data_IF_415516947670
#
_entry.id   IF_415516947670
#
_cell.length_a   1.000
_cell.length_b   1.000
_cell.length_c   1.000
_cell.angle_alpha   90.00
_cell.angle_beta   90.00
_cell.angle_gamma   90.00
#
_symmetry.space_group_name_H-M   'P 1'
#
loop_
_entity.id
_entity.type
_entity.pdbx_description
1 polymer ?
#
# COMPACT_ATOMS: atom_id res chain seq x y z
N UNK A 1 -21.65 -29.67 -17.72
CA UNK A 1 -20.32 -29.82 -18.85
C UNK A 1 -18.80 -29.17 -18.24
N UNK A 2 -18.36 -29.54 -16.94
CA UNK A 2 -17.19 -29.32 -15.96
C UNK A 2 -15.86 -29.17 -17.45
N UNK A 3 -15.29 -28.15 -17.80
CA UNK A 3 -14.17 -27.95 -18.58
C UNK A 3 -12.81 -28.48 -17.64
N UNK A 4 -12.70 -29.87 -17.85
CA UNK A 4 -11.32 -30.47 -17.36
C UNK A 4 -10.38 -29.08 -17.69
N UNK A 5 -9.64 -28.59 -16.31
CA UNK A 5 -8.34 -27.68 -16.94
C UNK A 5 -7.40 -29.20 -18.02
N UNK A 6 -7.24 -29.26 -19.18
CA UNK A 6 -6.55 -30.41 -19.57
C UNK A 6 -4.96 -29.37 -19.72
N UNK A 7 -4.94 -28.28 -19.47
CA UNK A 7 -3.55 -27.33 -19.82
C UNK A 7 -3.75 -26.57 -18.54
N UNK A 8 -2.65 -26.98 -17.89
CA UNK A 8 -2.02 -25.80 -16.38
C UNK A 8 -0.80 -25.34 -16.38
N UNK A 9 -1.33 -23.40 -16.23
CA UNK A 9 0.12 -22.88 -16.71
C UNK A 9 0.64 -22.35 -15.59
N UNK A 10 2.09 -22.02 -16.35
CA UNK A 10 2.59 -21.47 -15.00
C UNK A 10 3.30 -20.12 -15.59
N UNK A 11 3.63 -19.39 -14.82
CA UNK A 11 4.70 -17.96 -15.06
C UNK A 11 5.89 -18.66 -14.45
N UNK A 12 7.22 -17.89 -15.16
CA UNK A 12 8.56 -18.21 -14.26
C UNK A 12 9.36 -16.47 -14.91
N UNK A 13 9.98 -16.29 -13.70
CA UNK A 13 10.72 -15.20 -13.93
C UNK A 13 11.58 -15.44 -15.52
N UNK A 14 11.50 -13.81 -15.81
CA UNK A 14 12.01 -13.57 -17.39
C UNK A 14 13.79 -13.34 -17.17
N UNK A 15 14.25 -13.98 -18.01
CA UNK A 15 15.99 -13.51 -18.26
C UNK A 15 15.63 -12.05 -18.28
N UNK A 16 16.69 -10.88 -18.35
CA UNK A 16 16.80 -10.03 -19.30
C UNK A 16 17.30 -10.18 -21.06
N UNK A 17 16.08 -10.16 -21.64
CA UNK A 17 16.39 -9.89 -22.94
C UNK A 17 16.45 -8.40 -23.57
N UNK A 18 17.78 -7.35 -23.65
CA UNK A 18 17.24 -6.39 -24.17
C UNK A 18 16.44 -5.25 -23.29
N UNK A 19 17.23 -5.14 -21.59
CA UNK A 19 16.47 -4.96 -21.02
C UNK A 19 14.52 -5.12 -20.78
N UNK A 20 13.87 -5.66 -21.52
CA UNK A 20 12.87 -6.50 -21.58
C UNK A 20 12.43 -7.31 -20.33
N UNK A 21 11.20 -6.69 -20.13
CA UNK A 21 10.44 -7.47 -18.90
C UNK A 21 9.63 -8.73 -19.48
N UNK A 22 9.62 -9.74 -18.88
CA UNK A 22 9.06 -10.93 -20.05
C UNK A 22 8.50 -11.99 -18.79
N UNK A 23 7.19 -12.12 -18.75
CA UNK A 23 6.30 -13.50 -18.40
C UNK A 23 6.24 -14.55 -19.16
N UNK A 24 6.98 -15.18 -19.18
CA UNK A 24 7.17 -17.18 -19.93
C UNK A 24 6.20 -17.51 -19.70
N UNK A 25 5.14 -18.14 -20.62
CA UNK A 25 4.20 -19.38 -20.32
C UNK A 25 4.62 -20.58 -20.28
N UNK A 26 4.35 -21.52 -19.47
CA UNK A 26 4.41 -22.64 -19.79
C UNK A 26 3.29 -23.95 -19.39
N UNK A 27 3.65 -24.62 -20.09
CA UNK A 27 2.08 -25.50 -20.17
C UNK A 27 2.35 -27.06 -19.80
N UNK A 28 1.58 -27.32 -19.04
CA UNK A 28 1.37 -29.38 -19.03
C UNK A 28 0.15 -29.87 -18.48
N UNK A 29 0.05 -31.27 -19.43
CA UNK A 29 -1.41 -31.68 -18.85
C UNK A 29 -1.17 -32.58 -17.45
N UNK A 30 0.17 -32.91 -17.08
CA UNK A 30 0.08 -33.97 -15.53
C UNK A 30 1.13 -33.19 -14.52
N UNK A 31 1.26 -31.86 -14.73
CA UNK A 31 1.86 -30.85 -13.92
C UNK A 31 3.52 -31.32 -13.73
N UNK A 32 4.11 -32.43 -14.14
CA UNK A 32 5.28 -32.54 -14.70
C UNK A 32 6.44 -32.31 -16.18
N UNK A 33 5.44 -32.50 -17.13
CA UNK A 33 6.33 -32.35 -18.38
C UNK A 33 5.63 -30.64 -18.62
N UNK A 34 6.45 -30.07 -18.70
CA UNK A 34 6.13 -28.32 -18.88
C UNK A 34 6.81 -28.15 -20.81
N UNK A 35 6.24 -28.04 -21.05
CA UNK A 35 6.55 -26.85 -22.84
C UNK A 35 6.26 -25.47 -22.43
N UNK A 36 7.13 -25.08 -23.03
CA UNK A 36 7.16 -23.57 -22.82
C UNK A 36 6.21 -23.13 -24.08
N UNK A 37 5.29 -21.91 -23.36
CA UNK A 37 4.58 -21.69 -24.97
C UNK A 37 5.18 -20.65 -25.99
N UNK A 38 4.73 -20.60 -27.34
CA UNK A 38 5.44 -19.78 -28.29
C UNK A 38 5.65 -18.50 -27.70
N UNK A 39 4.55 -17.97 -27.44
CA UNK A 39 4.63 -16.38 -27.01
C UNK A 39 4.27 -16.58 -25.46
N UNK A 40 5.12 -15.56 -24.80
CA UNK A 40 4.89 -14.78 -23.40
C UNK A 40 3.01 -14.50 -23.05
N UNK A 41 2.83 -13.98 -22.28
CA UNK A 41 1.73 -13.96 -21.99
C UNK A 41 1.55 -12.01 -21.50
N UNK A 42 2.47 -11.86 -21.31
CA UNK A 42 2.99 -10.27 -21.25
C UNK A 42 4.22 -9.95 -21.15
N UNK A 43 5.03 -9.16 -21.86
CA UNK A 43 6.26 -8.29 -22.20
C UNK A 43 6.23 -6.83 -21.88
N UNK A 44 7.04 -6.39 -21.58
CA UNK A 44 7.39 -5.04 -21.43
C UNK A 44 8.64 -4.44 -21.80
N UNK A 45 9.07 -3.47 -22.28
CA UNK A 45 10.17 -3.10 -22.83
C UNK A 45 11.10 -1.93 -21.65
N UNK A 46 12.19 -2.00 -21.35
CA UNK A 46 12.84 -0.60 -20.41
C UNK A 46 12.45 -1.50 -18.86
N UNK A 47 12.12 -2.47 -18.83
CA UNK A 47 11.41 -2.42 -17.44
C UNK A 47 12.37 -2.97 -16.16
N UNK A 48 13.45 -3.73 -16.82
CA UNK A 48 14.85 -4.63 -16.87
C UNK A 48 14.13 -6.37 -16.49
N UNK A 49 14.35 -7.28 -15.10
CA UNK A 49 14.19 -8.06 -14.69
C UNK A 49 12.33 -8.36 -14.11
N UNK A 50 11.59 -9.34 -14.34
CA UNK A 50 10.26 -8.89 -13.86
C UNK A 50 10.59 -10.76 -12.72
N UNK A 51 10.34 -10.56 -11.46
CA UNK A 51 10.50 -11.48 -10.55
C UNK A 51 8.90 -11.42 -10.02
N UNK A 52 9.09 -12.70 -9.55
CA UNK A 52 7.85 -12.92 -8.58
C UNK A 52 6.23 -12.55 -8.98
N UNK A 53 6.44 -13.42 -10.90
CA UNK A 53 4.82 -12.67 -11.06
C UNK A 53 3.95 -13.64 -10.43
N UNK A 54 2.96 -12.86 -10.67
CA UNK A 54 1.40 -13.34 -10.18
C UNK A 54 0.44 -13.03 -11.51
N UNK A 55 -0.53 -14.21 -11.40
CA UNK A 55 -1.67 -13.74 -12.57
C UNK A 55 -2.60 -14.58 -11.80
N UNK A 56 -3.79 -13.95 -11.75
CA UNK A 56 -5.14 -14.59 -11.39
C UNK A 56 -6.00 -13.41 -11.56
N UNK A 57 -7.46 -14.08 -11.93
CA UNK A 57 -8.91 -13.51 -11.65
C UNK A 57 -9.74 -12.67 -10.58
N UNK A 58 -9.84 -11.82 -11.04
CA UNK A 58 -10.97 -10.99 -9.31
C UNK A 58 -12.06 -10.64 -10.56
N UNK A 59 -13.20 -10.92 -9.57
CA UNK A 59 -14.69 -10.27 -9.92
C UNK A 59 -14.86 -9.14 -10.34
N UNK A 60 -15.44 -8.44 -11.42
CA UNK A 60 -15.66 -7.14 -11.94
C UNK A 60 -17.06 -6.67 -10.41
N UNK A 61 -17.44 -7.24 -9.86
CA UNK A 61 -18.52 -6.97 -8.96
C UNK A 61 -18.76 -7.88 -7.53
N UNK A 62 -18.95 -7.40 -6.59
CA UNK A 62 -18.90 -7.86 -5.14
C UNK A 62 -17.30 -7.71 -4.70
N UNK A 63 -17.28 -8.63 -3.55
CA UNK A 63 -15.63 -8.53 -2.67
C UNK A 63 -15.24 -10.01 -2.35
N UNK A 64 -15.77 -10.84 -3.56
CA UNK A 64 -15.27 -12.49 -3.15
C UNK A 64 -14.13 -12.51 -3.91
N UNK A 65 -12.93 -13.33 -3.36
CA UNK A 65 -11.81 -13.76 -4.08
C UNK A 65 -12.69 -14.87 -5.10
N UNK A 66 -11.63 -14.88 -6.28
CA UNK A 66 -11.78 -16.35 -7.32
C UNK A 66 -10.55 -17.26 -7.24
N UNK A 67 -10.86 -18.49 -7.51
CA UNK A 67 -10.06 -19.46 -7.70
C UNK A 67 -9.22 -18.90 -9.11
N UNK A 68 -8.22 -19.07 -9.23
CA UNK A 68 -7.02 -19.06 -10.02
C UNK A 68 -7.35 -19.24 -11.38
N UNK A 69 -8.09 -20.58 -11.55
CA UNK A 69 -8.69 -21.20 -13.17
C UNK A 69 -9.99 -20.50 -13.55
N UNK A 70 -10.60 -19.67 -12.46
CA UNK A 70 -11.89 -18.95 -12.85
C UNK A 70 -11.71 -17.80 -14.34
N UNK A 71 -12.21 -18.28 -15.25
CA UNK A 71 -12.81 -17.49 -16.57
C UNK A 71 -14.21 -17.20 -17.09
N UNK A 72 -14.21 -15.97 -17.52
CA UNK A 72 -15.56 -15.66 -17.56
C UNK A 72 -15.81 -14.26 -18.31
N UNK A 73 -17.40 -13.70 -18.64
CA UNK A 73 -17.47 -12.68 -18.82
C UNK A 73 -17.30 -11.34 -17.60
N UNK A 74 -17.58 -12.16 -16.47
CA UNK A 74 -17.78 -11.56 -15.34
C UNK A 74 -16.68 -11.06 -14.49
N UNK A 75 -15.42 -11.53 -15.17
CA UNK A 75 -13.65 -11.46 -14.47
C UNK A 75 -12.90 -10.34 -15.33
N UNK A 76 -12.00 -9.79 -14.77
CA UNK A 76 -11.29 -9.12 -14.82
C UNK A 76 -9.61 -9.82 -14.60
N UNK A 77 -8.21 -10.10 -14.87
CA UNK A 77 -7.46 -10.61 -14.64
C UNK A 77 -6.23 -9.66 -14.17
N UNK A 78 -5.54 -9.51 -13.32
CA UNK A 78 -4.57 -9.24 -12.64
C UNK A 78 -3.17 -10.30 -12.87
N UNK A 79 -2.22 -9.04 -13.65
CA UNK A 79 -0.76 -9.44 -13.84
C UNK A 79 -0.19 -8.46 -13.12
N UNK A 80 0.28 -9.42 -11.91
CA UNK A 80 1.87 -8.68 -11.07
C UNK A 80 3.33 -9.02 -11.02
N UNK A 81 3.60 -8.25 -11.10
CA UNK A 81 5.34 -7.90 -10.92
C UNK A 81 5.89 -7.45 -10.27
N UNK A 82 7.25 -7.90 -9.87
CA UNK A 82 8.13 -7.47 -8.87
C UNK A 82 9.34 -6.95 -10.02
N UNK A 83 9.42 -5.55 -9.77
CA UNK A 83 10.63 -5.29 -10.86
C UNK A 83 11.93 -5.11 -9.96
N UNK A 84 13.23 -5.68 -10.61
CA UNK A 84 14.36 -6.37 -9.89
C UNK A 84 15.05 -4.57 -9.59
N UNK A 85 15.01 -3.76 -10.72
CA UNK A 85 15.62 -2.76 -11.05
C UNK A 85 15.15 -2.05 -9.81
N UNK A 86 13.86 -1.58 -9.72
CA UNK A 86 13.48 -0.16 -8.91
C UNK A 86 12.94 -0.92 -7.43
N UNK A 87 13.47 -1.97 -7.01
CA UNK A 87 13.00 -3.04 -5.74
C UNK A 87 10.90 -2.25 -5.83
N UNK A 88 10.31 -2.02 -6.77
CA UNK A 88 8.87 -1.80 -6.43
C UNK A 88 8.32 -2.47 -7.11
N UNK A 89 7.17 -3.04 -6.76
CA UNK A 89 6.32 -4.13 -7.31
C UNK A 89 4.68 -3.58 -8.16
N UNK A 90 4.69 -3.99 -9.33
CA UNK A 90 3.46 -3.71 -10.65
C UNK A 90 2.25 -4.32 -10.78
N UNK A 91 1.26 -4.05 -11.20
CA UNK A 91 0.45 -4.64 -11.88
C UNK A 91 -0.25 -3.78 -13.18
N UNK A 92 -1.01 -4.57 -13.58
CA UNK A 92 -1.90 -4.04 -14.56
C UNK A 92 -3.21 -5.04 -14.61
N UNK A 93 -4.21 -4.01 -14.88
CA UNK A 93 -5.53 -4.98 -14.79
C UNK A 93 -6.17 -5.61 -16.50
N UNK A 94 -6.58 -6.33 -16.80
CA UNK A 94 -6.54 -6.75 -18.14
C UNK A 94 -7.68 -7.73 -18.52
N UNK A 95 -7.66 -8.44 -19.57
CA UNK A 95 -8.41 -9.70 -20.15
C UNK A 95 -7.64 -10.77 -20.38
N UNK A 96 -7.79 -11.71 -19.83
CA UNK A 96 -6.88 -13.32 -20.69
C UNK A 96 -7.73 -13.81 -21.83
N UNK A 97 -7.36 -13.92 -22.50
CA UNK A 97 -7.72 -14.70 -23.68
C UNK A 97 -7.37 -16.42 -24.06
N UNK A 98 -7.90 -17.02 -22.92
CA UNK A 98 -7.23 -18.43 -22.84
C UNK A 98 -7.53 -19.03 -24.28
N UNK A 99 -8.36 -19.13 -24.96
CA UNK A 99 -7.79 -19.85 -26.45
C UNK A 99 -6.30 -19.35 -27.59
N UNK A 100 -6.14 -18.35 -26.92
CA UNK A 100 -5.06 -17.41 -27.55
C UNK A 100 -3.61 -17.56 -26.90
N UNK A 101 -4.09 -18.01 -25.74
CA UNK A 101 -2.64 -17.63 -23.93
C UNK A 101 -2.38 -16.31 -24.12
N UNK A 102 -3.35 -15.22 -24.02
CA UNK A 102 -3.20 -13.96 -24.47
C UNK A 102 -3.71 -13.13 -23.13
N UNK A 103 -2.87 -12.22 -22.39
CA UNK A 103 -3.25 -11.36 -22.06
C UNK A 103 -3.17 -9.87 -22.11
N UNK A 104 -4.37 -8.92 -22.57
CA UNK A 104 -4.04 -7.56 -22.56
C UNK A 104 -4.78 -6.84 -21.54
N UNK A 105 -3.72 -5.82 -21.08
CA UNK A 105 -3.99 -4.79 -20.26
C UNK A 105 -4.89 -3.75 -20.94
N UNK A 106 -5.54 -3.21 -19.59
CA UNK A 106 -6.38 -2.31 -20.25
C UNK A 106 -6.12 -0.56 -20.97
N UNK A 107 -4.75 -1.04 -20.74
CA UNK A 107 -3.27 0.38 -21.22
C UNK A 107 -4.20 1.86 -20.44
N UNK A 108 -4.82 1.92 -18.74
CA UNK A 108 -4.63 2.19 -17.65
C UNK A 108 -3.99 2.84 -17.10
N UNK A 109 -2.39 2.05 -17.20
CA UNK A 109 -1.27 1.87 -15.95
C UNK A 109 -0.26 1.15 -16.47
N UNK A 110 0.52 2.00 -16.86
CA UNK A 110 1.97 1.05 -17.23
C UNK A 110 2.21 0.29 -16.60
N UNK A 111 3.18 -0.81 -16.89
CA UNK A 111 4.01 -1.76 -16.38
C UNK A 111 5.11 -1.32 -15.62
N UNK A 112 5.81 -0.41 -15.37
CA UNK A 112 6.70 0.05 -14.88
C UNK A 112 6.43 1.78 -13.62
N UNK A 113 7.32 2.10 -13.09
CA UNK A 113 7.19 3.22 -12.35
C UNK A 113 5.75 4.35 -11.55
N UNK A 114 5.43 4.49 -13.00
CA UNK A 114 4.10 5.08 -12.99
C UNK A 114 2.99 4.65 -13.09
N UNK A 115 2.69 3.46 -12.97
CA UNK A 115 1.66 2.05 -12.84
C UNK A 115 1.45 2.14 -11.69
N UNK A 116 0.03 1.32 -11.50
CA UNK A 116 -0.13 0.77 -10.08
C UNK A 116 0.35 -0.02 -9.29
N UNK A 117 0.36 -0.06 -8.10
CA UNK A 117 1.61 -0.77 -7.31
C UNK A 117 0.61 -1.34 -5.72
N UNK A 118 0.46 -2.49 -5.56
CA UNK A 118 -0.22 -2.83 -4.22
C UNK A 118 0.38 -1.63 -3.09
N UNK A 119 1.65 -1.26 -3.31
CA UNK A 119 1.69 -0.89 -2.04
C UNK A 119 3.25 0.13 -2.21
N UNK A 120 3.14 1.35 -1.91
CA UNK A 120 3.81 2.68 -2.28
C UNK A 120 5.01 2.75 -1.45
N UNK A 121 5.46 1.79 -0.60
CA UNK A 121 6.08 1.57 0.55
C UNK A 121 7.54 0.48 0.52
N UNK A 122 7.54 -0.10 1.42
CA UNK A 122 8.45 -1.45 1.79
C UNK A 122 7.45 -2.38 1.67
N UNK A 123 7.28 -2.64 0.12
CA UNK A 123 6.60 -4.26 0.01
C UNK A 123 7.17 -4.39 -1.45
N UNK A 124 8.01 -5.59 -1.20
CA UNK A 124 8.41 -6.76 -2.36
C UNK A 124 7.61 -7.98 -2.35
N UNK A 125 8.29 -8.72 -3.69
CA UNK A 125 8.33 -10.29 -3.69
C UNK A 125 6.71 -10.58 -3.03
N UNK A 126 5.65 -9.87 -2.94
CA UNK A 126 4.61 -10.27 -3.10
C UNK A 126 3.63 -11.10 -3.62
N UNK A 127 2.83 -12.59 -3.49
CA UNK A 127 2.34 -13.44 -3.68
C UNK A 127 1.09 -13.33 -3.31
N UNK A 128 0.27 -13.60 -4.02
CA UNK A 128 -1.63 -14.12 -3.67
C UNK A 128 -2.07 -15.49 -3.57
N UNK A 129 -2.98 -15.89 -3.00
CA UNK A 129 -3.50 -16.95 -2.86
C UNK A 129 -5.03 -17.20 -3.00
N UNK A 130 -5.50 -18.06 -3.45
CA UNK A 130 -7.61 -17.91 -2.98
C UNK A 130 -7.73 -19.14 -2.05
N UNK A 131 -7.98 -18.17 -0.57
CA UNK A 131 -8.77 -19.03 0.49
C UNK A 131 -10.39 -19.12 -0.04
N UNK A 132 -10.30 -20.61 -0.42
CA UNK A 132 -11.81 -21.29 -0.57
C UNK A 132 -13.09 -21.13 0.59
N UNK A 133 -11.74 -20.85 1.88
CA UNK A 133 -13.00 -21.57 2.67
C UNK A 133 -13.84 -19.91 3.20
N UNK A 134 -13.27 -19.03 2.80
CA UNK A 134 -13.77 -17.53 3.02
C UNK A 134 -14.35 -17.24 1.76
N UNK A 135 -13.83 -18.26 0.26
CA UNK A 135 -13.77 -16.84 -0.88
C UNK A 135 -13.20 -15.85 -1.02
N UNK A 136 -12.12 -15.46 -0.69
CA UNK A 136 -11.20 -14.51 -0.29
C UNK A 136 -9.76 -14.86 -1.14
N UNK A 137 -9.42 -13.76 -1.73
CA UNK A 137 -8.21 -13.46 -2.46
C UNK A 137 -7.20 -12.92 -1.96
N UNK A 138 -6.14 -13.37 -0.91
CA UNK A 138 -5.09 -13.16 0.59
C UNK A 138 -3.99 -12.75 -0.39
N UNK A 139 -3.10 -11.56 0.27
CA UNK A 139 -1.79 -11.05 -0.75
C UNK A 139 -0.80 -11.04 0.91
N UNK A 140 0.07 -11.99 0.39
CA UNK A 140 1.35 -11.49 0.88
C UNK A 140 2.33 -10.86 0.68
N UNK A 141 2.84 -10.18 1.45
CA UNK A 141 4.15 -9.01 0.57
C UNK A 141 5.18 -9.25 1.96
N UNK A 142 6.48 -8.93 1.17
CA UNK A 142 7.68 -9.07 2.05
C UNK A 142 8.49 -7.46 2.50
N UNK A 143 8.31 -7.37 3.68
CA UNK A 143 9.14 -6.00 3.39
C UNK A 143 10.43 -6.43 4.42
N UNK A 144 11.48 -5.99 3.85
CA UNK A 144 13.12 -5.79 3.56
C UNK A 144 12.99 -4.90 4.66
N UNK A 145 14.29 -4.69 5.74
CA UNK A 145 14.78 -3.83 6.58
C UNK A 145 15.33 -2.73 5.25
N UNK A 146 15.17 -1.60 6.55
CA UNK A 146 15.82 0.03 6.53
C UNK A 146 16.58 0.09 7.42
N UNK A 147 16.84 -0.62 8.63
CA UNK A 147 18.21 -0.28 8.80
C UNK A 147 19.34 -0.57 8.62
N UNK A 148 20.72 -1.38 8.67
CA UNK A 148 21.90 -1.95 8.03
C UNK A 148 22.15 -3.19 8.51
N UNK A 149 22.94 -3.70 7.43
CA UNK A 149 23.63 -5.04 7.70
C UNK A 149 24.47 -5.08 8.50
N UNK A 150 24.75 -4.28 9.60
CA UNK A 150 25.18 -4.71 10.86
C UNK A 150 24.75 -4.70 11.72
N UNK A 151 23.18 -4.06 11.70
CA UNK A 151 22.43 -3.70 12.70
C UNK A 151 21.62 -5.55 12.55
N UNK A 152 21.41 -5.97 11.45
CA UNK A 152 20.66 -7.49 11.14
C UNK A 152 21.18 -8.53 11.43
N UNK A 153 22.75 -8.31 11.71
CA UNK A 153 23.47 -9.16 12.02
C UNK A 153 23.82 -8.79 13.68
N UNK A 154 23.38 -7.50 14.24
CA UNK A 154 23.57 -7.43 15.60
C UNK A 154 22.08 -7.85 16.46
N UNK A 155 20.88 -7.78 15.31
CA UNK A 155 19.72 -7.97 16.41
C UNK A 155 19.39 -9.42 16.28
N UNK A 156 19.66 -10.08 15.22
CA UNK A 156 20.11 -11.39 14.77
C UNK A 156 18.77 -12.31 13.69
N UNK A 157 18.26 -11.26 13.21
CA UNK A 157 17.61 -11.39 12.39
C UNK A 157 17.00 -10.03 11.25
N UNK A 158 16.49 -10.33 10.17
CA UNK A 158 16.30 -9.58 8.69
C UNK A 158 15.36 -10.16 8.39
N UNK A 159 14.22 -9.03 8.05
CA UNK A 159 12.90 -8.98 7.01
C UNK A 159 11.84 -9.69 7.92
N UNK A 160 10.49 -9.13 7.04
CA UNK A 160 9.00 -9.12 7.93
C UNK A 160 8.26 -9.49 6.70
N UNK A 161 7.43 -10.55 7.25
CA UNK A 161 5.70 -10.66 6.40
C UNK A 161 4.89 -9.35 6.54
N UNK A 162 4.67 -8.85 6.11
CA UNK A 162 3.33 -7.64 6.68
C UNK A 162 2.27 -8.10 6.43
N UNK A 163 1.32 -7.69 7.42
CA UNK A 163 0.13 -8.21 7.51
C UNK A 163 -0.70 -8.90 6.57
N UNK A 164 -1.31 -9.97 6.24
CA UNK A 164 -2.03 -10.36 4.72
C UNK A 164 -3.20 -9.41 4.56
N UNK A 165 -3.40 -9.09 3.32
CA UNK A 165 -4.06 -8.61 2.48
C UNK A 165 -5.39 -8.81 2.21
N UNK A 166 -6.63 -8.88 1.78
CA UNK A 166 -7.59 -9.29 0.81
C UNK A 166 -7.54 -8.30 0.21
N UNK A 167 -7.43 -8.91 -1.49
CA UNK A 167 -7.50 -8.31 -2.74
C UNK A 167 -9.30 -8.47 -2.89
N UNK A 168 -9.61 -6.65 -3.69
CA UNK A 168 -10.69 -6.91 -3.89
C UNK A 168 -10.19 -5.53 -5.47
N UNK A 169 -11.24 -5.82 -6.72
CA UNK A 169 -11.19 -5.23 -7.67
C UNK A 169 -12.45 -3.69 -6.92
N UNK A 170 -11.79 -2.63 -7.25
CA UNK A 170 -12.10 -0.95 -6.78
C UNK A 170 -13.58 -1.07 -7.81
N UNK A 171 -15.19 -0.46 -7.74
CA UNK A 171 -16.05 -0.37 -8.38
C UNK A 171 -15.90 0.15 -9.39
N UNK A 172 -14.79 1.31 -9.55
CA UNK A 172 -14.60 2.17 -10.70
C UNK A 172 -13.53 1.01 -11.70
N UNK A 173 -13.08 -0.21 -11.23
CA UNK A 173 -12.65 -0.96 -12.27
C UNK A 173 -11.28 -0.60 -12.40
N UNK A 174 -10.60 0.63 -12.23
CA UNK A 174 -9.01 1.06 -12.88
C UNK A 174 -8.46 0.44 -11.79
N UNK A 175 -8.70 -0.11 -10.47
CA UNK A 175 -7.35 -0.46 -9.58
C UNK A 175 -8.00 -1.33 -8.65
N UNK A 176 -7.30 -2.26 -7.80
CA UNK A 176 -7.35 -2.74 -6.42
C UNK A 176 -7.45 -2.32 -5.75
N UNK A 177 -8.01 -2.59 -4.89
CA UNK A 177 -8.50 -2.43 -3.22
C UNK A 177 -8.00 -3.43 -2.16
N UNK A 178 -7.31 -3.03 -1.11
CA UNK A 178 -6.60 -3.72 -0.05
C UNK A 178 -6.75 -3.67 1.38
N UNK A 179 -7.27 -4.49 1.91
CA UNK A 179 -7.69 -4.54 3.73
C UNK A 179 -6.78 -5.50 4.18
N UNK A 180 -6.10 -5.10 5.65
CA UNK A 180 -5.89 -5.95 6.37
C UNK A 180 -6.96 -7.44 6.70
N UNK A 181 -6.86 -8.51 7.01
CA UNK A 181 -7.36 -9.78 6.89
C UNK A 181 -8.21 -9.58 8.15
N UNK A 182 -10.01 -9.81 8.28
CA UNK A 182 -10.67 -9.67 9.70
C UNK A 182 -10.00 -10.57 10.34
N UNK A 183 -9.38 -11.23 10.54
CA UNK A 183 -8.73 -12.29 11.58
C UNK A 183 -8.04 -11.62 12.81
N UNK A 184 -7.22 -10.68 12.17
CA UNK A 184 -5.97 -9.22 12.23
C UNK A 184 -7.28 -9.00 13.77
N UNK A 185 -8.42 -8.35 14.01
CA UNK A 185 -9.85 -7.64 14.79
C UNK A 185 -9.38 -8.33 15.85
N UNK A 186 -9.46 -10.06 15.81
CA UNK A 186 -8.96 -10.45 17.21
C UNK A 186 -7.89 -10.49 18.11
N UNK A 187 -7.30 -9.55 17.04
CA UNK A 187 -5.69 -8.90 18.55
C UNK A 187 -5.87 -7.54 19.05
N UNK A 188 -7.38 -6.87 18.70
CA UNK A 188 -7.77 -5.62 19.16
C UNK A 188 -7.99 -5.71 20.70
N UNK A 189 -7.71 -4.84 21.51
CA UNK A 189 -7.64 -4.88 23.20
C UNK A 189 -8.21 -3.63 23.33
N UNK A 190 -7.56 -2.67 24.28
CA UNK A 190 -7.96 -1.87 24.71
C UNK A 190 -8.08 -0.61 23.60
N UNK A 191 -9.57 -0.36 24.09
CA UNK A 191 -9.72 0.70 22.81
C UNK A 191 -10.34 2.26 23.47
N UNK A 192 -9.80 2.92 22.36
CA UNK A 192 -10.20 4.30 22.85
C UNK A 192 -10.64 5.56 21.56
N UNK A 193 -11.43 6.00 21.66
CA UNK A 193 -12.26 7.05 20.41
C UNK A 193 -12.05 8.17 20.92
N UNK A 194 -11.90 9.08 19.70
CA UNK A 194 -11.82 10.68 20.07
C UNK A 194 -13.04 10.96 18.67
N UNK A 195 -13.97 11.84 18.93
CA UNK A 195 -14.73 11.85 18.24
C UNK A 195 -14.91 14.10 18.21
N UNK A 196 -15.18 14.30 16.89
CA UNK A 196 -15.21 15.68 16.37
C UNK A 196 -14.33 16.59 17.02
N UNK A 197 -13.29 16.55 17.00
CA UNK A 197 -11.73 17.29 17.52
C UNK A 197 -11.40 17.90 16.52
N UNK A 198 -11.79 19.57 16.51
CA UNK A 198 -11.28 20.39 15.53
C UNK A 198 -9.70 21.12 15.58
N UNK A 199 -8.89 20.21 14.74
CA UNK A 199 -7.82 20.81 14.45
C UNK A 199 -7.29 22.08 13.83
N UNK A 200 -7.00 22.94 14.33
CA UNK A 200 -6.52 23.98 13.24
C UNK A 200 -5.11 24.09 13.42
N UNK A 201 -4.30 24.70 12.39
CA UNK A 201 -2.76 24.69 11.95
C UNK A 201 -2.24 25.18 13.04
N UNK A 202 -1.19 23.62 13.31
CA UNK A 202 -0.21 23.37 14.16
C UNK A 202 -0.56 22.58 15.59
N UNK A 203 -2.45 22.69 15.35
CA UNK A 203 -2.88 21.14 16.56
C UNK A 203 -2.08 20.01 16.30
N UNK A 204 -2.10 19.49 17.77
CA UNK A 204 -1.46 18.26 18.00
C UNK A 204 -2.56 17.70 18.99
N UNK A 205 -3.21 16.01 18.65
CA UNK A 205 -4.53 15.75 19.89
C UNK A 205 -3.76 14.38 20.34
N UNK A 206 -2.98 14.35 21.34
CA UNK A 206 -3.04 12.76 21.89
C UNK A 206 -3.66 12.19 21.98
N UNK A 207 -3.25 10.49 21.47
CA UNK A 207 -4.12 9.49 21.68
C UNK A 207 -3.84 8.94 22.95
N UNK A 208 -4.29 8.68 24.16
CA UNK A 208 -3.96 8.10 25.36
C UNK A 208 -4.49 6.97 25.54
N UNK A 209 -4.26 6.29 26.62
CA UNK A 209 -5.07 4.82 27.16
C UNK A 209 -4.87 3.40 25.97
N UNK A 210 -3.36 3.73 25.14
CA UNK A 210 -3.71 2.60 24.47
C UNK A 210 -1.59 1.95 24.28
N UNK A 211 -1.62 1.08 24.10
CA UNK A 211 -0.12 0.90 23.62
C UNK A 211 0.28 1.54 21.85
N UNK A 212 0.96 2.71 21.68
CA UNK A 212 1.12 3.40 20.70
C UNK A 212 2.13 2.54 19.66
N UNK A 213 2.84 1.60 20.29
CA UNK A 213 4.13 1.12 19.52
C UNK A 213 3.68 -0.29 18.62
N UNK A 214 2.55 -1.02 19.12
CA UNK A 214 1.75 -2.39 18.92
C UNK A 214 0.00 -1.61 18.62
N UNK A 215 -0.24 -0.97 17.67
CA UNK A 215 -1.65 -0.52 17.91
C UNK A 215 -2.78 -0.49 16.66
N UNK A 216 -3.54 -0.43 16.16
CA UNK A 216 -4.46 -0.49 15.29
C UNK A 216 -5.42 0.86 14.99
N UNK A 217 -5.32 1.97 14.23
CA UNK A 217 -5.77 3.07 14.60
C UNK A 217 -6.39 3.47 13.08
N UNK A 218 -7.47 3.54 13.11
CA UNK A 218 -8.44 4.30 12.33
C UNK A 218 -9.61 5.81 12.21
N UNK A 219 -9.18 6.38 11.48
CA UNK A 219 -9.48 8.19 11.31
C UNK A 219 -10.37 8.48 10.30
N UNK A 220 -11.41 8.94 10.79
CA UNK A 220 -11.82 9.84 9.33
C UNK A 220 -11.57 11.39 9.59
N UNK A 221 -10.96 12.04 8.85
CA UNK A 221 -10.59 12.83 9.08
C UNK A 221 -12.06 14.11 7.82
N UNK A 222 -12.46 15.19 8.06
CA UNK A 222 -13.24 15.82 7.46
C UNK A 222 -12.83 17.40 7.35
N UNK A 223 -13.35 18.33 6.50
CA UNK A 223 -12.83 19.77 6.15
C UNK A 223 -14.39 20.39 5.73
N UNK A 224 -14.28 21.87 6.27
CA UNK A 224 -15.31 22.83 5.67
C UNK A 224 -15.41 22.88 3.82
N UNK A 225 -14.47 23.38 3.63
CA UNK A 225 -13.99 23.55 2.13
C UNK A 225 -13.03 22.97 1.31
N UNK A 226 -12.82 23.31 0.29
CA UNK A 226 -11.64 22.60 -0.27
C UNK A 226 -10.96 24.10 -1.18
N UNK A 227 -11.61 24.98 -0.86
CA UNK A 227 -11.56 26.19 -1.36
C UNK A 227 -9.66 26.41 -1.52
N UNK A 228 -9.13 26.49 0.11
CA UNK A 228 -7.55 26.73 0.65
C UNK A 228 -6.52 25.39 0.14
N UNK A 229 -7.31 24.43 -0.51
CA UNK A 229 -6.67 23.79 -1.49
C UNK A 229 -5.30 24.67 -2.41
N UNK A 230 -4.18 24.08 -2.29
CA UNK A 230 -2.99 24.77 -3.09
C UNK A 230 -3.41 24.10 -4.12
N UNK A 231 -2.39 25.16 -5.31
CA UNK A 231 -2.67 24.57 -6.59
C UNK A 231 -1.12 23.46 -6.73
N UNK A 232 -1.63 22.55 -7.64
CA UNK A 232 -0.76 21.04 -7.62
C UNK A 232 0.23 21.88 -9.33
N UNK A 233 1.50 21.71 -8.80
CA UNK A 233 2.30 22.17 -9.67
C UNK A 233 2.42 21.47 -11.18
N UNK A 234 2.09 21.82 -12.44
CA UNK A 234 2.31 20.62 -13.87
C UNK A 234 3.32 20.12 -13.76
N UNK A 235 4.87 20.13 -13.59
CA UNK A 235 5.71 19.51 -13.24
C UNK A 235 5.70 18.74 -12.76
N UNK A 236 5.19 18.35 -11.37
CA UNK A 236 5.13 16.92 -10.51
C UNK A 236 4.14 16.09 -11.05
N UNK A 237 3.72 16.03 -12.62
CA UNK A 237 2.64 15.29 -13.31
C UNK A 237 3.85 14.42 -13.60
N UNK A 238 5.17 14.56 -14.06
CA UNK A 238 6.70 13.37 -14.28
C UNK A 238 7.35 13.28 -13.25
N UNK A 239 6.63 13.40 -12.25
CA UNK A 239 7.42 13.05 -10.71
C UNK A 239 7.30 12.01 -10.19
N UNK A 240 7.73 11.13 -9.78
CA UNK A 240 7.07 10.17 -8.88
C UNK A 240 6.13 10.62 -6.99
N UNK A 241 4.86 9.78 -6.59
CA UNK A 241 4.14 10.69 -5.79
C UNK A 241 5.25 10.85 -4.41
N UNK A 242 6.38 10.12 -4.44
CA UNK A 242 6.86 10.19 -3.51
C UNK A 242 8.43 10.90 -3.39
N UNK A 243 8.58 11.82 -4.94
CA UNK A 243 9.00 13.19 -4.93
C UNK A 243 8.74 14.40 -4.66
N UNK A 244 7.08 14.59 -4.68
CA UNK A 244 5.95 14.93 -4.34
C UNK A 244 5.82 15.45 -2.79
N UNK A 245 5.98 14.28 -2.26
CA UNK A 245 5.73 14.29 -0.98
C UNK A 245 6.91 14.93 -0.37
N UNK A 246 8.78 14.66 -0.68
CA UNK A 246 9.43 14.88 -0.40
C UNK A 246 9.81 16.20 -0.23
N UNK A 247 8.90 17.05 -1.34
CA UNK A 247 9.08 18.80 -1.58
C UNK A 247 7.93 19.23 -0.33
N UNK A 248 6.82 18.21 0.02
CA UNK A 248 5.63 18.69 0.50
C UNK A 248 5.70 17.91 1.63
N UNK A 249 6.47 17.63 2.57
CA UNK A 249 6.68 16.84 3.77
C UNK A 249 6.04 17.33 4.66
N UNK A 250 5.54 16.49 5.67
CA UNK A 250 5.45 16.95 6.95
C UNK A 250 5.07 18.66 7.78
N UNK A 251 6.09 19.32 7.38
CA UNK A 251 6.94 20.15 7.98
C UNK A 251 6.32 21.57 6.66
N UNK A 252 6.62 20.97 6.22
CA UNK A 252 5.74 21.89 4.64
C UNK A 252 4.96 22.54 4.77
N UNK A 253 4.23 23.55 5.21
CA UNK A 253 2.38 23.85 5.41
C UNK A 253 2.09 24.03 3.92
N UNK A 254 1.06 23.52 3.89
CA UNK A 254 -0.15 23.73 2.62
C UNK A 254 -1.42 24.40 2.64
N UNK A 255 -2.38 24.40 2.16
CA UNK A 255 -3.60 24.52 2.18
C UNK A 255 -4.37 23.89 2.69
N UNK A 256 -4.61 22.40 2.90
CA UNK A 256 -5.49 21.73 2.88
C UNK A 256 -4.54 20.58 3.25
N UNK A 257 -3.53 20.14 4.51
CA UNK A 257 -2.72 19.45 4.69
C UNK A 257 -1.00 20.62 4.93
N UNK A 258 -0.29 19.26 5.28
CA UNK A 258 -0.53 17.85 5.90
C UNK A 258 -1.63 18.02 7.04
N UNK A 259 -2.40 16.93 7.12
CA UNK A 259 -3.01 16.22 8.05
C UNK A 259 -3.01 15.10 8.51
N UNK A 260 -3.00 14.55 9.42
CA UNK A 260 -2.92 12.80 9.58
C UNK A 260 -2.55 12.59 10.86
N UNK A 261 -1.72 11.29 10.90
CA UNK A 261 -1.03 10.81 12.53
C UNK A 261 0.26 11.07 12.17
N UNK A 262 0.53 11.40 13.47
CA UNK A 262 2.48 10.93 13.94
C UNK A 262 1.80 10.00 15.03
N UNK A 263 2.57 8.34 13.98
CA UNK A 263 3.04 7.18 15.10
C UNK A 263 4.31 7.04 15.80
N UNK A 264 4.51 6.25 16.14
CA UNK A 264 5.96 6.01 16.71
C UNK A 264 6.67 7.11 17.26
N UNK A 265 5.37 8.09 18.13
CA UNK A 265 6.63 9.59 18.40
C UNK A 265 6.58 9.49 19.27
N UNK A 266 8.15 10.40 19.71
CA UNK A 266 8.94 10.33 21.23
C UNK A 266 7.67 11.44 21.97
N UNK A 267 8.00 11.65 23.47
CA UNK A 267 7.58 12.72 23.97
C UNK A 267 7.35 14.47 23.69
N UNK A 268 8.85 14.16 23.57
CA UNK A 268 10.06 15.46 22.34
C UNK A 268 9.33 15.79 21.33
N UNK A 269 8.99 15.13 20.89
CA UNK A 269 8.13 15.17 19.43
C UNK A 269 10.21 14.92 18.36
N UNK A 270 11.28 14.44 18.99
CA UNK A 270 12.53 14.33 18.35
C UNK A 270 12.65 13.41 17.22
N UNK A 271 11.73 12.01 17.29
CA UNK A 271 11.55 11.27 16.84
C UNK A 271 9.64 11.06 16.69
N UNK A 272 9.60 10.82 15.00
CA UNK A 272 8.54 10.37 14.71
C UNK A 272 7.96 9.63 13.21
N UNK A 273 7.16 9.05 13.00
CA UNK A 273 6.72 8.88 11.74
C UNK A 273 5.74 9.39 11.28
N UNK A 274 5.31 10.31 10.83
CA UNK A 274 3.93 10.76 10.13
C UNK A 274 3.39 10.47 8.81
N UNK A 275 2.06 10.02 9.09
CA UNK A 275 1.34 9.16 8.00
C UNK A 275 0.37 10.45 7.51
N UNK A 276 0.04 11.39 6.38
CA UNK A 276 -0.72 12.43 6.53
C UNK A 276 -1.37 12.22 4.80
N UNK A 277 -2.55 13.35 4.99
CA UNK A 277 -2.82 13.48 3.34
C UNK A 277 -2.10 15.20 3.60
N UNK A 278 -2.63 14.94 1.65
CA UNK A 278 -2.64 16.74 1.18
C UNK A 278 -3.41 16.49 0.13
N UNK A 279 -3.83 17.62 -0.02
CA UNK A 279 -4.96 18.04 -1.15
C UNK A 279 -4.62 19.49 -1.73
N UNK A 280 -4.48 19.48 -3.22
CA UNK A 280 -3.89 19.92 -4.17
C UNK A 280 -5.19 20.31 -4.93
N UNK A 281 -5.12 21.02 -5.73
CA UNK A 281 -6.25 21.71 -7.12
C UNK A 281 -5.56 21.80 -8.42
N UNK A 282 -5.81 20.67 -9.12
CA UNK A 282 -5.20 20.42 -10.61
C UNK A 282 -6.49 20.96 -11.72
N UNK A 283 -6.33 21.69 -12.42
CA UNK A 283 -7.53 22.00 -13.81
C UNK A 283 -8.83 21.89 -13.34
N UNK A 284 -9.36 21.99 -12.10
CA UNK A 284 -10.97 22.10 -11.94
C UNK A 284 -11.29 20.99 -11.33
N UNK A 285 -10.09 20.06 -11.03
CA UNK A 285 -10.65 18.72 -10.11
C UNK A 285 -9.37 18.91 -8.46
N UNK A 286 -9.53 17.82 -7.94
CA UNK A 286 -9.14 17.97 -6.63
C UNK A 286 -7.65 16.55 -7.00
N UNK A 287 -6.31 16.74 -6.59
CA UNK A 287 -5.61 16.13 -6.13
C UNK A 287 -5.07 15.47 -4.81
N UNK A 288 -5.35 13.95 -4.49
CA UNK A 288 -4.84 13.83 -2.80
C UNK A 288 -3.77 12.98 -3.09
N UNK A 289 -2.57 13.74 -2.13
CA UNK A 289 -1.12 12.97 -2.00
C UNK A 289 -1.70 12.11 -0.46
N UNK A 290 -1.28 11.20 -0.34
CA UNK A 290 -0.69 10.42 1.04
C UNK A 290 0.75 9.87 0.87
N UNK A 291 1.35 10.55 2.23
CA UNK A 291 2.79 10.56 2.37
C UNK A 291 2.64 9.20 3.45
N UNK A 292 3.91 8.86 3.72
CA UNK A 292 4.61 8.37 4.81
C UNK A 292 5.93 8.44 5.12
N UNK A 293 6.38 9.72 5.71
CA UNK A 293 7.63 10.42 5.80
C UNK A 293 8.51 9.89 6.65
N UNK A 294 9.10 9.11 6.70
CA UNK A 294 10.39 8.31 7.93
C UNK A 294 11.63 9.26 7.65
N UNK A 295 11.48 10.58 7.59
CA UNK A 295 13.11 11.37 7.27
C UNK A 295 13.07 11.76 8.92
N UNK A 296 12.32 11.96 9.95
CA UNK A 296 12.59 12.43 11.46
C UNK A 296 11.85 10.87 12.42
N UNK A 297 12.10 9.93 11.61
CA UNK A 297 11.53 8.37 12.45
C UNK A 297 12.57 7.98 13.10
N UNK A 298 13.42 8.94 13.43
CA UNK A 298 14.59 8.18 14.02
C UNK A 298 15.92 8.99 14.57
N UNK A 299 16.91 9.16 15.22
CA UNK A 299 18.05 9.40 15.71
C UNK A 299 19.16 9.23 15.09
N UNK A 300 19.15 7.75 15.13
CA UNK A 300 19.90 6.87 14.53
C UNK A 300 20.68 7.24 13.12
N UNK A 301 22.03 7.99 12.66
CA UNK A 301 22.11 7.87 10.78
C UNK A 301 22.19 6.99 10.94
N UNK A 302 22.54 6.44 9.04
CA UNK A 302 23.18 5.76 8.33
C UNK A 302 21.64 4.87 7.87
N UNK A 303 20.74 5.10 8.39
CA UNK A 303 19.54 4.59 8.59
C UNK A 303 18.79 4.90 6.88
N UNK A 304 17.63 4.28 6.37
CA UNK A 304 17.28 4.38 5.09
C UNK A 304 15.88 5.17 5.56
N UNK A 305 15.74 6.12 5.63
CA UNK A 305 14.23 6.92 5.82
C UNK A 305 13.91 7.62 5.14
N UNK A 306 13.33 6.95 3.71
CA UNK A 306 12.37 7.95 2.52
C UNK A 306 11.08 8.37 3.09
N UNK A 307 10.68 8.99 2.43
CA UNK A 307 9.43 9.68 2.06
C UNK A 307 8.23 9.04 0.93
N UNK A 308 8.09 8.05 1.37
CA UNK A 308 7.08 7.07 0.67
C UNK A 308 5.62 7.79 0.22
N UNK A 309 5.20 7.50 -0.94
CA UNK A 309 3.88 8.33 -1.01
C UNK A 309 3.27 7.87 -2.48
N UNK A 310 1.89 7.82 -2.51
CA UNK A 310 0.72 7.40 -3.35
C UNK A 310 -0.04 8.71 -3.50
N UNK A 311 -0.88 8.89 -4.87
CA UNK A 311 -1.84 9.58 -4.98
C UNK A 311 -3.07 8.51 -4.88
N UNK A 312 -4.25 9.38 -4.21
CA UNK A 312 -5.29 8.65 -3.56
C UNK A 312 -6.22 9.06 -5.00
N UNK A 313 -7.14 8.14 -5.47
CA UNK A 313 -8.06 7.95 -6.52
C UNK A 313 -9.48 8.08 -5.46
N UNK A 314 -10.16 9.36 -5.19
CA UNK A 314 -10.74 9.25 -4.11
C UNK A 314 -11.84 10.39 -4.63
N UNK A 315 -13.11 10.14 -4.16
CA UNK A 315 -14.50 11.60 -4.38
C UNK A 315 -13.97 12.44 -3.35
N UNK A 316 -14.10 13.75 -3.05
CA UNK A 316 -13.99 14.76 -2.19
C UNK A 316 -15.64 15.30 -1.95
N UNK A 317 -16.46 14.77 -2.84
CA UNK A 317 -17.80 15.18 -2.44
C UNK A 317 -17.98 15.46 -1.00
N UNK A 318 -18.25 14.38 -0.49
CA UNK A 318 -18.50 14.29 1.24
C UNK A 318 -17.49 15.23 1.89
N UNK A 319 -16.29 15.57 1.50
CA UNK A 319 -14.88 15.85 1.87
C UNK A 319 -14.41 15.41 3.08
N UNK A 320 -14.86 14.55 2.84
CA UNK A 320 -14.00 13.36 4.03
C UNK A 320 -12.52 12.53 3.03
N UNK A 321 -11.78 12.03 4.46
CA UNK A 321 -10.80 10.76 4.24
C UNK A 321 -10.63 9.97 5.05
N UNK A 322 -10.66 8.99 5.06
CA UNK A 322 -10.21 7.77 5.98
C UNK A 322 -8.88 7.31 5.75
N UNK A 323 -7.74 7.11 7.05
CA UNK A 323 -6.88 6.03 7.06
C UNK A 323 -7.04 5.08 8.07
N UNK A 324 -6.74 4.05 7.73
CA UNK A 324 -6.19 3.17 9.21
C UNK A 324 -4.66 2.89 8.92
N UNK A 325 -4.34 3.07 10.06
CA UNK A 325 -2.66 2.95 10.15
C UNK A 325 -2.57 1.66 11.46
N UNK A 326 -2.01 0.72 10.61
CA UNK A 326 -1.27 -0.70 11.70
C UNK A 326 -0.14 -0.29 12.15
N UNK A 327 0.12 0.14 13.57
CA UNK A 327 1.78 -0.15 13.78
C UNK A 327 2.10 -1.04 15.06
N UNK A 328 3.28 -1.44 14.43
CA UNK A 328 3.86 -2.19 15.13
C UNK A 328 5.65 -2.16 15.43
N UNK A 329 6.03 -2.05 16.21
CA UNK A 329 7.10 -1.60 16.69
C UNK A 329 8.14 -0.90 16.08
N UNK A 330 9.16 -1.82 14.48
CA UNK A 330 9.56 -1.46 13.72
C UNK A 330 8.91 -0.88 12.17
N UNK A 331 7.15 -1.33 12.06
CA UNK A 331 6.72 -1.06 11.16
C UNK A 331 5.58 -0.51 11.10
N UNK A 332 4.78 0.33 9.99
CA UNK A 332 3.75 1.20 10.41
C UNK A 332 2.90 0.62 8.69
N UNK A 333 1.91 0.21 8.60
CA UNK A 333 1.07 -0.24 6.94
C UNK A 333 -0.04 0.76 7.56
N UNK A 334 -0.21 1.26 6.48
CA UNK A 334 -0.81 2.71 6.43
C UNK A 334 -1.88 2.35 5.22
N UNK A 335 -3.52 2.31 5.22
CA UNK A 335 -4.95 2.18 4.23
C UNK A 335 -5.44 2.99 4.27
N UNK A 336 -5.16 4.50 3.20
CA UNK A 336 -6.03 5.31 2.76
C UNK A 336 -7.00 5.18 1.89
N UNK A 337 -8.04 5.65 2.35
CA UNK A 337 -9.58 5.63 1.37
C UNK A 337 -10.21 4.08 1.24
N UNK A 338 -10.08 3.73 2.93
CA UNK A 338 -10.24 2.23 2.02
C UNK A 338 -9.50 1.30 1.24
N UNK A 339 -8.62 1.36 1.69
CA UNK A 339 -7.55 0.79 0.65
C UNK A 339 -7.42 0.70 -0.72
N UNK A 340 -7.76 2.17 -0.94
CA UNK A 340 -7.30 2.59 -2.29
C UNK A 340 -5.78 2.61 -2.67
N UNK A 341 -4.90 3.42 -1.35
CA UNK A 341 -4.10 3.74 -1.40
C UNK A 341 -3.04 2.59 -0.50
N UNK A 342 -2.15 1.86 -0.63
CA UNK A 342 -1.01 1.53 0.84
C UNK A 342 0.43 1.84 0.95
N UNK A 343 0.68 2.61 1.69
CA UNK A 343 2.33 2.92 2.24
C UNK A 343 2.39 1.38 3.34
N UNK A 344 3.54 1.04 3.14
CA UNK A 344 4.44 0.25 4.30
C UNK A 344 5.38 0.98 4.35
N UNK A 345 6.02 1.20 5.79
CA UNK A 345 7.35 1.78 6.26
C UNK A 345 7.80 0.98 7.29
N UNK A 346 9.64 0.71 6.83
CA UNK A 346 10.31 0.24 7.89
C UNK A 346 10.80 1.13 8.73
N UNK A 347 10.68 1.81 10.10
CA UNK A 347 11.04 2.35 10.91
C UNK A 347 11.90 2.06 12.10
N UNK A 348 12.93 2.42 12.91
CA UNK A 348 13.56 2.53 14.17
C UNK A 348 14.33 3.21 14.96
N UNK A 349 13.16 4.06 15.51
CA UNK A 349 13.42 5.18 15.94
C UNK A 349 13.99 4.59 17.49
N UNK A 350 14.84 5.34 18.05
CA UNK A 350 15.85 5.37 19.40
C UNK A 350 15.11 5.92 20.72
N UNK A 351 13.78 6.56 20.59
CA UNK A 351 13.49 7.00 21.56
C UNK A 351 12.14 6.26 21.97
N UNK A 352 11.18 6.75 21.04
CA UNK A 352 9.91 6.17 20.76
C UNK A 352 9.79 4.44 20.65
N UNK A 353 10.03 3.82 21.52
CA UNK A 353 10.11 2.26 21.78
C UNK A 353 9.38 1.93 22.62
N UNK A 354 8.48 0.54 22.66
CA UNK A 354 7.71 0.11 23.37
C UNK A 354 6.79 1.03 24.01
N UNK A 355 6.27 1.53 25.21
CA UNK A 355 5.53 2.10 26.29
C UNK A 355 6.27 3.76 26.54
N UNK A 356 7.16 4.48 25.54
CA UNK A 356 7.59 5.65 25.27
C UNK A 356 7.13 5.85 24.25
N UNK A 357 6.50 5.12 23.20
CA UNK A 357 5.72 5.49 21.69
C UNK A 357 4.83 6.28 21.99
N UNK A 358 4.32 7.39 21.40
CA UNK A 358 3.07 8.21 21.55
C UNK A 358 2.43 8.04 20.07
N UNK A 359 0.72 8.35 20.25
CA UNK A 359 0.67 8.73 18.94
C UNK A 359 -0.61 9.71 18.89
N UNK A 360 -0.45 10.40 17.82
CA UNK A 360 -1.03 11.78 17.92
C UNK A 360 -1.96 11.92 16.39
N UNK A 361 -2.87 12.86 16.59
CA UNK A 361 -3.49 13.49 15.10
C UNK A 361 -3.13 14.57 14.87
N UNK A 362 -3.10 14.93 13.90
CA UNK A 362 -2.28 16.60 13.64
C UNK A 362 -2.71 17.39 12.62
N UNK A 363 -2.76 18.70 12.53
CA UNK A 363 -2.90 19.85 11.39
C UNK A 363 -2.03 20.56 11.45
N UNK A 364 -1.21 20.44 9.94
CA UNK A 364 -0.24 21.72 9.77
C UNK A 364 -0.63 21.95 8.56
N UNK A 365 -1.70 22.40 7.91
CA UNK A 365 -2.54 22.86 6.99
C UNK A 365 -2.90 24.43 7.36
N UNK A 366 -3.43 25.02 6.72
CA UNK A 366 -3.83 26.55 7.02
C UNK A 366 -5.63 26.51 6.91
N UNK A 367 -5.87 25.15 6.22
CA UNK A 367 -7.24 25.00 6.57
C UNK A 367 -7.37 23.86 8.12
N UNK A 368 -8.65 24.40 8.87
CA UNK A 368 -9.02 23.49 9.95
C UNK A 368 -9.53 22.21 9.25
N UNK A 369 -9.31 20.97 10.15
CA UNK A 369 -9.99 20.31 9.52
C UNK A 369 -10.63 19.31 11.08
N UNK A 370 -11.53 18.63 11.02
CA UNK A 370 -12.20 17.66 12.03
C UNK A 370 -11.89 16.21 12.25
N UNK A 371 -10.99 15.59 13.03
CA UNK A 371 -10.89 14.29 12.91
C UNK A 371 -12.78 14.12 13.69
N UNK A 372 -13.57 13.50 12.79
CA UNK A 372 -14.95 13.40 12.98
C UNK A 372 -14.68 11.90 14.00
N UNK A 373 -13.89 11.07 13.94
CA UNK A 373 -14.22 9.84 14.39
C UNK A 373 -12.65 9.26 14.53
N UNK A 374 -12.08 8.83 15.27
CA UNK A 374 -10.64 8.18 15.80
C UNK A 374 -10.65 7.18 16.57
N UNK A 375 -10.64 5.94 16.25
CA UNK A 375 -10.69 4.54 17.12
C UNK A 375 -9.55 3.81 16.83
N UNK A 376 -8.90 3.73 18.23
CA UNK A 376 -7.34 3.12 18.32
C UNK A 376 -7.73 1.87 19.31
N UNK A 377 -6.86 0.93 18.95
CA UNK A 377 -7.19 -0.52 19.90
C UNK A 377 -5.34 -0.42 20.13
N UNK A 378 -5.17 -1.08 21.09
CA UNK A 378 -4.27 -1.50 21.39
C UNK A 378 -3.91 -2.87 21.21
N UNK A 379 -3.29 -3.89 20.03
CA UNK A 379 -2.94 -4.62 19.73
C UNK A 379 -2.47 -5.81 20.88
N UNK A 380 -2.40 -7.04 20.16
CA UNK A 380 -1.83 -8.10 21.15
C UNK A 380 -1.08 -8.86 20.36
N UNK A 381 0.03 -9.56 20.92
CA UNK A 381 1.07 -9.77 20.74
C UNK A 381 0.07 -11.35 19.89
N UNK A 382 0.38 -11.21 18.72
CA UNK A 382 0.06 -12.39 18.00
C UNK A 382 0.90 -13.89 18.17
N UNK A 383 0.69 -15.37 18.47
CA UNK A 383 1.54 -16.52 18.68
C UNK A 383 1.56 -16.77 17.10
N UNK A 384 3.31 -16.38 16.59
CA UNK A 384 3.72 -17.11 15.40
C UNK A 384 4.85 -18.35 15.93
N UNK A 385 3.96 -18.86 15.26
CA UNK A 385 4.97 -20.28 15.78
C UNK A 385 5.90 -20.80 14.41
#
# INVERSE_FOLDING_TARGET
MAKEIKTIGRLQNGRRWKDTGIAFLYKSRDFMKWKKAANPIHQSAGTGNWECPDFYPVAKSGTNGLDTSVLGQNVKHVLKVSLDATRFEYYTLGKYYAAEDRYVPDNTSPDNWKGLRYDYGNFYASKSFFDPSKNLRVLWGWANESDTAKDDIKKGWAGIQLIPRTITLDPNGKQLLQWPVKELDTLRGAHVRLSNQLLKKGDLVGVTGITPAQADVEVTFSFRSLDLAEPFDPKWRKLDAQDVCSKRGSFVQGGLGPFGLATLASEDLQEYTPVFFRIFKDAGKHVVLMCSDATRSSLKKELYRPSFAGFVDVDLTDKKLSLRSLIDHSVVESFGAGGKTCISSRVYPTKAVFHKAHLYAFNNGTEAITVETLDAWSMKTAKVN
#
